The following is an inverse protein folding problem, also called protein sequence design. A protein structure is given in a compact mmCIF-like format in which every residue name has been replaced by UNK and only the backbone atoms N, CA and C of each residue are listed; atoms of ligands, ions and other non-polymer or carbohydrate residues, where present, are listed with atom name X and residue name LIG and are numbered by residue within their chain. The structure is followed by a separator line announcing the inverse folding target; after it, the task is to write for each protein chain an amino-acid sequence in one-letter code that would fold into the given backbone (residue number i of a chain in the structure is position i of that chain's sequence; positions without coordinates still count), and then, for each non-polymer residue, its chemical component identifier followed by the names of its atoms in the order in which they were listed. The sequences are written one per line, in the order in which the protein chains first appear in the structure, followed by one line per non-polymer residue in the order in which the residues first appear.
data_IF_497413311009
#
_entry.id   IF_497413311009
#
_cell.length_a   1.000
_cell.length_b   1.000
_cell.length_c   1.000
_cell.angle_alpha   90.00
_cell.angle_beta   90.00
_cell.angle_gamma   90.00
#
_symmetry.space_group_name_H-M   'P 1'
#
loop_
_entity.id
_entity.type
_entity.pdbx_description
1 polymer ?
#
# COMPACT_ATOMS: atom_id res chain seq x y z
N UNK A 1 -27.46 7.58 6.16
CA UNK A 1 -25.88 7.61 6.34
C UNK A 1 -25.96 6.24 6.06
N UNK A 2 -25.79 5.28 5.17
CA UNK A 2 -25.73 4.06 4.91
C UNK A 2 -24.09 3.28 5.92
N UNK A 3 -25.08 2.50 6.91
CA UNK A 3 -23.84 1.62 7.14
C UNK A 3 -23.10 1.20 6.40
N UNK A 4 -21.72 1.16 5.98
CA UNK A 4 -21.05 0.63 4.78
C UNK A 4 -20.26 -0.22 5.75
N UNK A 5 -20.74 -1.46 6.14
CA UNK A 5 -20.21 -3.15 6.30
C UNK A 5 -19.10 -2.99 6.19
N UNK A 6 -18.10 -2.65 6.72
CA UNK A 6 -16.38 -2.59 6.67
C UNK A 6 -16.22 -3.79 5.95
N UNK A 7 -15.72 -4.10 4.74
CA UNK A 7 -16.04 -5.37 3.95
C UNK A 7 -14.76 -6.33 4.96
N UNK A 8 -15.50 -7.60 5.54
CA UNK A 8 -14.97 -8.39 6.43
C UNK A 8 -13.51 -9.18 5.22
N UNK A 9 -12.41 -9.23 5.86
CA UNK A 9 -11.31 -9.03 4.77
C UNK A 9 -11.21 -10.65 5.34
N UNK A 10 -10.92 -11.86 4.50
CA UNK A 10 -10.75 -13.18 5.00
C UNK A 10 -9.57 -13.19 4.93
N UNK A 11 -8.99 -12.99 6.71
CA UNK A 11 -7.50 -13.44 6.63
C UNK A 11 -6.60 -14.70 6.20
N UNK A 12 -7.39 -15.83 6.25
CA UNK A 12 -6.99 -16.81 6.12
C UNK A 12 -6.61 -16.66 4.61
N UNK A 13 -7.55 -16.29 3.71
CA UNK A 13 -6.90 -16.26 2.17
C UNK A 13 -5.71 -14.95 2.22
N UNK A 14 -5.28 -14.49 2.81
CA UNK A 14 -4.43 -13.05 2.45
C UNK A 14 -2.97 -13.72 3.33
N UNK A 15 -3.25 -14.50 4.54
CA UNK A 15 -1.88 -15.34 5.09
C UNK A 15 -1.79 -16.20 3.88
N UNK A 16 -2.79 -17.39 3.25
CA UNK A 16 -2.34 -18.57 2.32
C UNK A 16 -1.57 -17.23 1.00
N UNK A 17 -1.92 -16.66 0.38
CA UNK A 17 -1.09 -15.35 -0.41
C UNK A 17 0.19 -15.09 -0.34
N UNK A 18 0.27 -14.64 1.41
CA UNK A 18 1.49 -13.96 1.40
C UNK A 18 2.52 -15.54 2.61
N UNK A 19 2.37 -16.37 2.14
CA UNK A 19 3.36 -17.38 2.05
C UNK A 19 3.27 -18.58 1.17
N UNK A 20 2.10 -18.77 0.36
CA UNK A 20 2.53 -18.82 -0.90
C UNK A 20 2.76 -18.99 -2.14
N UNK A 21 2.41 -17.55 -2.59
CA UNK A 21 1.97 -17.12 -3.80
C UNK A 21 3.64 -15.91 -3.89
N UNK A 22 3.51 -15.13 -2.78
CA UNK A 22 4.55 -14.33 -2.29
C UNK A 22 5.07 -14.12 -0.75
N UNK A 23 6.41 -14.32 -0.42
CA UNK A 23 6.75 -14.26 0.80
C UNK A 23 6.83 -12.48 1.11
N UNK A 24 6.77 -12.39 2.30
CA UNK A 24 6.35 -11.11 3.09
C UNK A 24 7.44 -9.84 2.57
N UNK A 25 8.66 -10.01 3.03
CA UNK A 25 10.02 -9.66 2.42
C UNK A 25 9.72 -9.30 0.96
N UNK A 26 9.44 -10.14 -0.25
CA UNK A 26 9.07 -10.09 -1.48
C UNK A 26 8.27 -8.89 -1.85
N UNK A 27 7.11 -8.85 -1.38
CA UNK A 27 5.61 -8.39 -0.84
C UNK A 27 6.18 -6.83 -0.65
N UNK A 28 7.23 -6.93 0.26
CA UNK A 28 7.50 -5.28 0.83
C UNK A 28 8.81 -4.27 -0.04
N UNK A 29 9.44 -5.81 -0.87
CA UNK A 29 10.07 -5.31 -2.18
C UNK A 29 9.05 -4.07 -2.78
N UNK A 30 8.37 -4.93 -3.69
CA UNK A 30 7.27 -4.40 -4.64
C UNK A 30 6.68 -2.78 -3.94
N UNK A 31 5.94 -3.47 -2.84
CA UNK A 31 5.67 -2.26 -2.06
C UNK A 31 6.36 -1.08 -2.26
N UNK A 32 7.45 -1.47 -1.69
CA UNK A 32 8.66 0.07 -2.17
C UNK A 32 8.74 0.47 -3.43
N UNK A 33 9.10 -0.22 -4.44
CA UNK A 33 9.27 0.14 -5.85
C UNK A 33 7.98 0.93 -5.88
N UNK A 34 6.79 0.61 -5.84
CA UNK A 34 5.08 0.71 -5.73
C UNK A 34 4.78 2.50 -5.41
N UNK A 35 5.40 2.31 -4.10
CA UNK A 35 5.85 3.91 -3.93
C UNK A 35 6.13 4.78 -3.82
N UNK A 36 7.88 3.94 -4.21
CA UNK A 36 8.52 5.52 -4.85
C UNK A 36 8.14 5.78 -6.11
N UNK A 37 7.83 4.79 -7.36
CA UNK A 37 7.38 5.23 -8.61
C UNK A 37 5.78 6.22 -8.15
N UNK A 38 5.03 5.74 -7.69
CA UNK A 38 3.73 6.33 -7.65
C UNK A 38 4.25 8.02 -6.72
N UNK A 39 4.89 8.18 -5.59
CA UNK A 39 5.99 9.49 -5.50
C UNK A 39 6.34 10.23 -6.78
N UNK A 40 6.96 9.60 -7.40
CA UNK A 40 7.51 10.44 -8.26
C UNK A 40 6.46 10.76 -9.54
N UNK A 41 5.64 10.44 -9.99
CA UNK A 41 4.39 10.30 -10.69
C UNK A 41 3.25 11.57 -9.84
N UNK A 42 3.04 12.06 -8.68
CA UNK A 42 2.49 12.72 -7.88
C UNK A 42 3.56 14.13 -8.25
N UNK A 43 4.60 14.44 -7.58
CA UNK A 43 5.86 15.09 -8.13
C UNK A 43 5.43 15.35 -9.21
N UNK A 44 5.65 14.63 -10.38
CA UNK A 44 5.97 14.93 -11.70
C UNK A 44 4.07 15.59 -11.99
N UNK A 45 2.99 15.25 -11.33
CA UNK A 45 1.83 15.83 -12.26
C UNK A 45 1.53 17.07 -11.52
N UNK A 46 2.22 17.12 -10.09
CA UNK A 46 2.04 18.58 -9.21
C UNK A 46 2.86 19.43 -9.60
N UNK A 47 3.79 19.49 -10.30
CA UNK A 47 4.58 20.37 -10.99
C UNK A 47 3.80 20.65 -12.15
N UNK A 48 3.41 19.94 -12.91
CA UNK A 48 2.93 20.39 -14.16
C UNK A 48 1.60 20.79 -14.05
N UNK A 49 0.83 21.24 -12.52
CA UNK A 49 -0.16 21.93 -12.34
C UNK A 49 -1.29 21.12 -13.07
N UNK A 50 -1.39 19.78 -12.93
CA UNK A 50 -2.55 18.73 -13.61
C UNK A 50 -3.35 17.79 -12.69
N UNK A 51 -3.07 17.89 -11.21
CA UNK A 51 -3.73 17.45 -10.34
C UNK A 51 -3.69 17.98 -9.14
N UNK A 52 -4.71 18.04 -8.35
CA UNK A 52 -4.71 18.16 -6.89
C UNK A 52 -4.91 17.03 -6.46
N UNK A 53 -3.98 16.67 -5.25
CA UNK A 53 -3.70 15.81 -4.29
C UNK A 53 -4.35 15.84 -3.62
N UNK A 54 -5.64 14.87 -3.60
CA UNK A 54 -6.72 14.41 -2.59
C UNK A 54 -5.93 14.24 -1.55
N UNK A 55 -6.67 14.59 -0.41
CA UNK A 55 -6.51 15.14 0.79
C UNK A 55 -6.04 13.86 1.77
N UNK A 56 -6.66 12.86 1.63
CA UNK A 56 -6.77 11.28 2.09
C UNK A 56 -5.11 10.74 1.29
N UNK A 57 -4.83 11.17 0.48
CA UNK A 57 -3.31 10.72 -0.06
C UNK A 57 -2.11 10.45 0.60
N UNK A 58 -2.05 11.98 1.29
CA UNK A 58 -0.86 11.23 2.31
C UNK A 58 -1.30 10.07 3.65
N UNK A 59 -2.14 10.07 3.87
CA UNK A 59 -2.97 9.03 4.96
C UNK A 59 -2.59 7.94 4.37
N UNK A 60 -2.96 7.59 2.66
CA UNK A 60 -2.81 6.33 2.06
C UNK A 60 -1.35 6.27 2.16
N UNK A 61 -0.69 7.29 1.39
CA UNK A 61 0.77 6.64 1.49
C UNK A 61 1.69 5.91 2.95
N UNK A 62 0.73 6.68 4.30
CA UNK A 62 1.57 6.32 4.99
C UNK A 62 1.07 5.26 5.57
N UNK A 63 -0.25 4.51 5.64
CA UNK A 63 -0.50 3.24 5.49
C UNK A 63 0.37 1.89 4.56
N UNK A 64 0.18 2.43 3.28
CA UNK A 64 0.92 1.66 2.53
C UNK A 64 2.47 1.66 2.91
N UNK A 65 3.11 2.59 3.64
CA UNK A 65 4.33 2.54 4.04
C UNK A 65 4.68 1.95 5.44
N UNK A 66 3.66 1.71 5.98
CA UNK A 66 3.13 0.65 7.36
C UNK A 66 3.22 -0.34 7.23
N UNK A 67 2.85 -0.75 6.35
CA UNK A 67 2.27 -2.06 5.75
C UNK A 67 3.58 -2.49 5.01
N UNK A 68 4.62 -2.23 4.35
CA UNK A 68 5.71 -2.55 3.76
C UNK A 68 6.87 -2.60 4.99
N UNK A 69 6.55 -1.55 5.82
CA UNK A 69 7.59 -2.31 7.33
C UNK A 69 7.35 -3.11 8.04
N UNK A 70 6.14 -3.37 8.11
CA UNK A 70 5.62 -4.39 9.13
C UNK A 70 5.95 -6.09 8.10
N UNK A 71 5.94 -5.52 6.78
CA UNK A 71 6.45 -7.16 6.24
C UNK A 71 7.89 -7.11 6.05
N UNK A 72 8.85 -5.89 6.55
CA UNK A 72 10.20 -6.63 6.52
C UNK A 72 10.51 -7.17 7.93
N UNK A 73 9.41 -6.82 8.77
CA UNK A 73 10.15 -7.47 9.98
C UNK A 73 9.16 -8.81 9.90
N UNK A 74 8.25 -9.40 9.21
CA UNK A 74 8.07 -10.92 9.31
C UNK A 74 9.29 -11.86 9.05
N UNK A 75 9.42 -12.80 9.83
CA UNK A 75 10.60 -13.81 9.80
C UNK A 75 9.71 -14.50 8.60
N UNK A 76 11.00 -15.41 7.83
CA UNK A 76 10.48 -16.13 6.35
C UNK A 76 9.86 -17.68 6.97
#
# INVERSE_FOLDING_TARGET
MENLKKPQINIETVQEYLTKYIFPKQLAELLDEFLYNYMIMLVQLAEEGKIIIDKDTPGFIYYMKLLRDTLRECED
#
